data_IF_010134108291
#
_entry.id   IF_010134108291
#
_cell.length_a   1.000
_cell.length_b   1.000
_cell.length_c   1.000
_cell.angle_alpha   90.00
_cell.angle_beta   90.00
_cell.angle_gamma   90.00
#
_symmetry.space_group_name_H-M   'P 1'
#
loop_
_entity.id
_entity.type
_entity.pdbx_description
1 polymer ?
#
# COMPACT_ATOMS: atom_id res chain seq x y z
N UNK A 1 23.45 -2.27 -0.35
CA UNK A 1 23.92 -1.62 0.62
C UNK A 1 22.92 -3.27 1.42
N UNK A 2 22.38 -3.68 1.24
CA UNK A 2 21.52 -5.11 1.37
C UNK A 2 22.42 -5.75 2.22
N UNK A 3 23.68 -5.89 1.62
CA UNK A 3 24.62 -7.25 2.14
C UNK A 3 25.64 -6.62 3.06
N UNK A 4 25.76 -5.51 3.60
CA UNK A 4 26.15 -5.30 4.95
C UNK A 4 25.63 -5.54 6.07
N UNK A 5 23.91 -5.33 5.91
CA UNK A 5 23.17 -5.84 7.34
C UNK A 5 23.08 -7.08 7.56
N UNK A 6 23.59 -7.82 6.72
CA UNK A 6 23.30 -9.58 6.94
C UNK A 6 24.64 -10.04 8.11
N UNK A 7 25.89 -9.31 7.61
CA UNK A 7 26.46 -9.68 8.26
C UNK A 7 26.65 -9.33 9.47
N UNK A 8 26.29 -8.02 9.37
CA UNK A 8 26.05 -7.18 11.41
C UNK A 8 25.18 -7.96 11.86
N UNK A 9 24.23 -8.75 11.64
CA UNK A 9 23.46 -9.30 12.76
C UNK A 9 23.49 -10.50 12.73
N UNK A 10 24.47 -11.11 11.95
CA UNK A 10 25.66 -13.14 12.33
C UNK A 10 26.32 -12.67 13.48
N UNK A 11 27.20 -11.24 13.60
CA UNK A 11 27.65 -11.17 14.12
C UNK A 11 27.09 -10.71 16.06
N UNK A 12 26.27 -9.72 15.94
CA UNK A 12 25.44 -9.61 17.13
C UNK A 12 24.41 -11.11 18.00
N UNK A 13 24.21 -11.94 17.09
CA UNK A 13 23.53 -13.20 17.49
C UNK A 13 24.63 -13.95 18.26
N UNK A 14 26.00 -14.44 17.63
CA UNK A 14 26.86 -15.09 18.19
C UNK A 14 27.40 -14.29 19.87
N UNK A 15 27.66 -12.72 19.66
CA UNK A 15 28.08 -12.74 20.76
C UNK A 15 27.29 -12.77 21.91
N UNK A 16 25.56 -12.86 21.78
CA UNK A 16 24.79 -12.86 22.52
C UNK A 16 24.62 -14.18 23.08
N UNK A 17 24.94 -15.25 22.06
CA UNK A 17 24.94 -16.65 22.35
C UNK A 17 26.03 -16.90 23.50
N UNK A 18 27.48 -16.40 22.85
CA UNK A 18 28.70 -16.81 24.03
C UNK A 18 28.23 -16.19 25.08
N UNK A 19 27.48 -15.13 25.69
CA UNK A 19 27.62 -14.32 26.70
C UNK A 19 26.54 -15.22 27.52
N UNK A 20 25.22 -15.87 27.12
CA UNK A 20 24.31 -16.11 27.55
C UNK A 20 24.91 -17.81 28.07
N UNK A 21 26.07 -18.52 27.63
CA UNK A 21 26.69 -19.55 27.70
C UNK A 21 27.85 -19.39 28.77
N UNK A 22 28.49 -18.58 28.92
CA UNK A 22 29.51 -18.00 29.54
C UNK A 22 28.49 -18.07 31.17
N UNK A 23 27.75 -16.92 30.83
CA UNK A 23 26.82 -17.22 32.39
C UNK A 23 25.53 -18.16 33.02
N UNK A 24 25.75 -19.53 31.89
CA UNK A 24 25.10 -20.17 32.62
C UNK A 24 26.00 -21.09 33.22
N UNK A 25 27.31 -21.32 32.24
CA UNK A 25 28.05 -21.92 32.92
C UNK A 25 28.81 -21.33 34.12
N UNK A 26 28.65 -20.26 34.14
CA UNK A 26 29.26 -19.60 35.80
C UNK A 26 28.27 -19.59 36.95
N UNK A 27 26.74 -20.01 37.02
CA UNK A 27 26.03 -20.00 37.25
C UNK A 27 26.03 -21.66 37.80
N UNK A 28 26.47 -22.73 37.08
CA UNK A 28 26.03 -23.84 37.34
C UNK A 28 27.83 -24.29 38.02
N UNK A 29 28.97 -23.92 37.90
CA UNK A 29 29.79 -23.92 38.72
C UNK A 29 29.72 -23.37 40.02
N UNK A 30 29.26 -22.27 39.94
CA UNK A 30 28.67 -21.79 41.76
C UNK A 30 27.68 -22.69 42.44
N UNK A 31 26.68 -23.18 41.61
CA UNK A 31 25.65 -24.16 41.91
C UNK A 31 26.49 -25.73 42.75
N UNK A 32 27.54 -25.98 41.93
CA UNK A 32 28.45 -26.99 42.15
C UNK A 32 29.49 -26.47 43.52
N UNK A 33 30.49 -25.90 43.90
CA UNK A 33 30.78 -25.33 44.43
C UNK A 33 30.30 -24.80 46.05
N UNK A 34 29.96 -25.54 47.05
CA UNK A 34 29.22 -25.08 47.99
C UNK A 34 29.99 -24.86 49.28
N UNK A 35 31.25 -25.12 49.00
CA UNK A 35 32.52 -24.57 50.17
C UNK A 35 32.79 -23.05 49.94
N UNK A 36 32.38 -22.32 48.63
CA UNK A 36 32.11 -20.77 49.24
C UNK A 36 31.18 -19.95 49.65
N UNK A 37 31.06 -20.37 50.92
CA UNK A 37 30.63 -19.65 52.06
C UNK A 37 28.57 -19.50 52.06
N UNK A 38 27.69 -20.62 52.46
CA UNK A 38 26.54 -20.53 52.05
C UNK A 38 25.66 -18.97 52.37
N UNK A 39 26.11 -18.00 52.99
CA UNK A 39 25.80 -16.46 53.01
C UNK A 39 25.48 -16.02 51.71
N UNK A 40 26.72 -16.49 50.91
CA UNK A 40 26.66 -15.89 49.46
C UNK A 40 25.97 -16.67 48.55
N UNK A 41 25.90 -17.51 48.76
CA UNK A 41 24.94 -18.82 47.88
C UNK A 41 23.67 -18.23 47.24
N UNK A 42 22.89 -17.96 48.32
CA UNK A 42 21.55 -17.31 48.52
C UNK A 42 21.87 -15.75 47.82
N UNK A 43 22.75 -14.89 48.25
CA UNK A 43 22.44 -13.27 47.27
C UNK A 43 22.05 -13.87 45.59
N UNK A 44 23.50 -14.64 45.43
CA UNK A 44 23.69 -15.25 44.29
C UNK A 44 22.49 -15.53 43.54
N UNK A 45 22.14 -16.58 44.19
CA UNK A 45 20.65 -16.92 43.38
C UNK A 45 19.61 -16.06 43.24
N UNK A 46 19.31 -15.07 43.72
CA UNK A 46 18.46 -14.15 44.04
C UNK A 46 19.00 -13.59 43.02
N UNK A 47 20.14 -12.68 42.70
CA UNK A 47 20.74 -11.92 41.62
C UNK A 47 20.50 -12.21 40.35
N UNK A 48 20.53 -13.74 40.30
CA UNK A 48 20.31 -14.20 38.70
C UNK A 48 19.23 -14.23 37.98
N UNK A 49 18.42 -14.62 39.81
CA UNK A 49 16.84 -14.94 39.40
C UNK A 49 16.26 -13.21 38.98
N UNK A 50 16.66 -12.43 39.86
CA UNK A 50 16.01 -11.01 39.08
C UNK A 50 16.69 -10.69 38.05
N UNK A 51 18.20 -11.12 37.55
CA UNK A 51 18.55 -10.39 36.19
C UNK A 51 17.50 -11.59 35.27
N UNK A 52 17.14 -12.88 35.35
CA UNK A 52 16.32 -13.29 34.81
C UNK A 52 15.09 -13.27 34.32
N UNK A 53 14.49 -12.29 35.28
CA UNK A 53 12.91 -12.17 35.17
C UNK A 53 13.01 -10.56 34.57
N UNK A 54 14.00 -9.96 34.73
CA UNK A 54 14.00 -8.40 34.18
C UNK A 54 14.53 -8.98 32.61
N UNK A 55 15.67 -9.65 31.97
CA UNK A 55 15.24 -10.10 30.91
C UNK A 55 14.41 -10.17 30.22
N UNK A 56 13.99 -11.23 30.60
CA UNK A 56 12.40 -12.00 30.27
C UNK A 56 11.41 -10.73 30.08
N UNK A 57 10.93 -9.78 30.87
CA UNK A 57 10.01 -8.81 30.91
C UNK A 57 10.64 -7.70 30.13
N UNK A 58 11.60 -7.58 29.60
CA UNK A 58 12.73 -6.30 28.68
C UNK A 58 12.10 -7.44 26.69
N UNK A 59 12.48 -8.59 26.77
CA UNK A 59 12.50 -9.13 25.78
C UNK A 59 10.32 -9.45 25.20
N UNK A 60 9.55 -9.92 26.34
CA UNK A 60 8.46 -9.50 25.87
C UNK A 60 7.76 -7.90 25.30
N UNK A 61 8.69 -6.97 26.51
CA UNK A 61 7.84 -5.79 26.15
C UNK A 61 9.02 -5.51 24.76
N UNK A 62 9.76 -5.89 23.90
CA UNK A 62 10.31 -5.63 23.24
C UNK A 62 9.45 -6.79 21.97
N UNK A 63 8.70 -7.96 21.75
CA UNK A 63 8.19 -8.34 21.11
C UNK A 63 7.17 -7.77 21.02
N UNK A 64 6.24 -6.99 21.87
CA UNK A 64 4.92 -6.45 21.69
C UNK A 64 5.18 -4.78 20.82
N UNK A 65 6.09 -4.54 20.97
CA UNK A 65 6.19 -3.30 20.61
C UNK A 65 6.99 -3.38 19.21
N UNK A 66 7.74 -4.61 18.63
CA UNK A 66 7.88 -4.89 17.13
C UNK A 66 6.80 -5.28 16.76
N UNK A 67 5.96 -6.11 17.37
CA UNK A 67 4.29 -6.50 16.60
C UNK A 67 3.74 -5.26 16.27
N UNK A 68 3.78 -4.35 17.17
CA UNK A 68 3.11 -3.03 17.21
C UNK A 68 3.54 -2.34 15.67
N UNK A 69 4.77 -1.91 15.88
CA UNK A 69 5.29 -1.39 14.49
C UNK A 69 5.50 -2.04 13.42
N UNK A 70 5.48 -3.79 13.57
CA UNK A 70 4.87 -4.37 12.13
C UNK A 70 3.63 -4.00 11.77
N UNK A 71 2.47 -3.96 12.35
CA UNK A 71 1.22 -3.77 12.21
C UNK A 71 0.94 -2.40 10.92
N UNK A 72 1.69 -1.49 11.89
CA UNK A 72 1.37 -0.21 11.67
C UNK A 72 2.13 -0.14 10.16
N UNK A 73 3.08 -0.80 9.65
CA UNK A 73 3.93 -0.81 8.93
C UNK A 73 3.43 -1.34 7.73
N UNK A 74 2.78 -2.54 7.93
CA UNK A 74 1.87 -3.29 7.18
C UNK A 74 0.61 -2.36 6.55
N UNK A 75 -0.43 -2.00 7.21
CA UNK A 75 -1.10 -1.17 7.12
C UNK A 75 -1.07 -0.43 6.09
N UNK A 76 -0.29 0.35 5.56
CA UNK A 76 -0.54 0.92 4.35
C UNK A 76 0.16 -0.01 3.32
N UNK A 77 0.48 -1.46 3.62
CA UNK A 77 1.22 -2.24 2.01
C UNK A 77 -0.26 -2.73 1.63
N UNK A 78 -1.30 -3.42 3.01
CA UNK A 78 -2.73 -3.78 3.02
C UNK A 78 -3.70 -2.32 1.72
N UNK A 79 -3.37 -1.34 2.12
CA UNK A 79 -4.25 -0.71 1.73
C UNK A 79 -4.11 -0.02 -0.35
N UNK A 80 -2.79 -0.22 0.13
CA UNK A 80 -2.08 -0.26 -1.49
C UNK A 80 -2.77 -1.66 -2.25
N UNK A 81 -2.71 -2.93 -1.95
CA UNK A 81 -3.53 -3.74 -2.18
C UNK A 81 -4.97 -3.79 -2.59
N UNK A 82 -5.78 -3.40 -1.73
CA UNK A 82 -6.71 -3.06 -1.88
C UNK A 82 -7.26 -2.14 -2.68
N UNK A 83 -6.70 -0.85 -3.04
CA UNK A 83 -6.89 -0.08 -4.14
C UNK A 83 -6.13 -0.54 -5.52
N UNK A 84 -5.36 -1.37 -5.87
CA UNK A 84 -5.09 -2.14 -6.59
C UNK A 84 -5.94 -3.18 -6.95
N UNK A 85 -6.67 -3.83 -6.61
CA UNK A 85 -7.41 -4.78 -6.73
C UNK A 85 -8.73 -3.65 -6.80
N UNK A 86 -9.40 -3.13 -6.67
CA UNK A 86 -10.74 -1.60 -6.98
C UNK A 86 -10.01 -1.70 -8.13
N UNK A 87 -9.01 -1.02 -8.24
CA UNK A 87 -8.80 -0.20 -9.66
C UNK A 87 -8.82 -1.61 -10.79
N UNK A 88 -8.73 -2.53 -10.65
CA UNK A 88 -8.58 -3.58 -11.59
C UNK A 88 -9.89 -3.63 -12.08
N UNK A 89 -10.87 -4.13 -10.56
CA UNK A 89 -12.33 -4.73 -11.33
C UNK A 89 -12.95 -3.87 -11.20
N UNK A 90 -13.05 -2.22 -11.36
CA UNK A 90 -13.72 -1.43 -11.76
C UNK A 90 -13.05 -0.90 -13.22
N UNK A 91 -11.75 -1.12 -13.73
CA UNK A 91 -11.33 -1.27 -15.57
C UNK A 91 -11.85 -2.54 -15.78
N UNK A 92 -12.18 -3.56 -15.25
CA UNK A 92 -12.80 -4.68 -15.82
C UNK A 92 -14.13 -4.77 -16.35
N UNK A 93 -15.24 -3.63 -15.44
CA UNK A 93 -16.24 -3.56 -15.55
C UNK A 93 -16.61 -2.76 -16.43
N UNK A 94 -16.14 -1.71 -16.69
CA UNK A 94 -15.82 -0.59 -18.11
C UNK A 94 -15.42 -0.87 -19.26
N UNK A 95 -14.59 -2.35 -19.06
CA UNK A 95 -14.46 -2.51 -20.44
C UNK A 95 -15.40 -3.75 -21.15
N UNK A 96 -16.24 -4.45 -20.14
CA UNK A 96 -17.56 -5.38 -20.29
C UNK A 96 -18.80 -4.33 -20.66
N UNK A 97 -18.24 -3.29 -19.49
CA UNK A 97 -19.79 -2.63 -20.21
C UNK A 97 -19.69 -1.89 -21.67
N UNK A 98 -18.26 -1.40 -21.81
CA UNK A 98 -17.84 -1.08 -23.26
C UNK A 98 -18.24 -1.99 -24.37
N UNK A 99 -17.67 -3.16 -23.63
CA UNK A 99 -17.74 -4.36 -24.91
C UNK A 99 -19.38 -4.38 -25.30
N UNK A 100 -20.28 -4.88 -24.32
CA UNK A 100 -21.48 -5.08 -24.32
C UNK A 100 -22.12 -3.80 -24.89
N UNK A 101 -21.93 -2.60 -24.65
CA UNK A 101 -22.31 -1.24 -25.49
C UNK A 101 -22.43 -1.78 -26.67
N UNK A 102 -21.02 -1.70 -26.99
CA UNK A 102 -20.27 -1.56 -29.01
C UNK A 102 -20.62 -2.50 -29.53
N UNK A 103 -20.74 -3.93 -29.34
CA UNK A 103 -21.18 -4.92 -29.70
C UNK A 103 -23.06 -5.14 -29.92
N UNK A 104 -23.57 -4.91 -28.83
CA UNK A 104 -25.03 -4.91 -28.56
C UNK A 104 -25.87 -4.01 -29.30
N UNK A 105 -25.63 -2.87 -28.19
CA UNK A 105 -26.17 -1.66 -28.64
C UNK A 105 -26.34 -0.64 -29.73
N UNK A 106 -25.10 -1.00 -29.95
CA UNK A 106 -24.72 -0.25 -31.88
C UNK A 106 -25.19 -0.59 -32.70
N UNK A 107 -25.79 -2.66 -32.52
CA UNK A 107 -26.33 -2.89 -33.91
C UNK A 107 -27.83 -2.83 -33.93
N UNK A 108 -28.40 -2.20 -32.67
CA UNK A 108 -29.21 -2.07 -32.78
C UNK A 108 -30.03 -0.85 -33.43
N UNK A 109 -30.80 -0.64 -34.37
CA UNK A 109 -31.16 0.64 -35.35
C UNK A 109 -32.26 1.76 -34.66
N UNK A 110 -32.94 1.06 -33.55
CA UNK A 110 -33.35 1.77 -32.50
C UNK A 110 -33.18 2.12 -31.75
N UNK A 111 -31.68 2.25 -31.35
CA UNK A 111 -31.04 2.95 -30.51
C UNK A 111 -30.78 4.14 -30.84
N UNK A 112 -29.94 4.25 -32.33
CA UNK A 112 -29.82 5.42 -33.14
C UNK A 112 -31.18 6.03 -33.71
N UNK A 113 -32.09 5.64 -33.69
CA UNK A 113 -33.49 6.48 -33.86
C UNK A 113 -33.99 7.11 -32.74
N UNK A 114 -33.71 6.61 -31.61
CA UNK A 114 -34.11 7.27 -30.02
C UNK A 114 -32.85 8.06 -29.80
N UNK A 115 -31.85 7.92 -30.27
CA UNK A 115 -30.76 9.27 -30.05
C UNK A 115 -30.56 10.57 -30.59
N UNK A 116 -31.27 10.27 -31.97
CA UNK A 116 -31.59 11.59 -32.61
C UNK A 116 -32.66 12.56 -32.10
N UNK A 117 -33.64 11.50 -31.55
CA UNK A 117 -34.93 11.78 -31.15
C UNK A 117 -34.42 12.70 -29.75
N UNK A 118 -33.92 12.06 -28.76
CA UNK A 118 -33.38 12.71 -27.72
C UNK A 118 -32.22 13.62 -27.82
N UNK A 119 -31.52 14.20 -28.84
CA UNK A 119 -30.23 15.16 -29.01
C UNK A 119 -30.98 16.46 -29.21
N UNK A 120 -32.29 15.90 -30.46
CA UNK A 120 -33.17 16.90 -30.87
C UNK A 120 -34.58 17.54 -29.47
N UNK A 121 -34.49 17.24 -28.58
CA UNK A 121 -35.58 17.46 -27.78
C UNK A 121 -35.07 18.76 -26.57
N UNK A 122 -35.82 19.29 -26.67
CA UNK A 122 -35.38 21.09 -25.54
C UNK A 122 -35.11 20.79 -24.58
N UNK A 123 -36.45 19.88 -23.93
CA UNK A 123 -36.10 19.30 -22.46
C UNK A 123 -34.91 18.60 -22.12
N UNK A 124 -34.70 17.46 -22.64
CA UNK A 124 -33.57 16.98 -22.32
C UNK A 124 -32.13 18.21 -22.59
N UNK A 125 -31.77 19.17 -23.38
CA UNK A 125 -31.17 19.80 -23.16
C UNK A 125 -31.42 20.57 -22.25
N UNK A 126 -32.54 21.30 -22.05
CA UNK A 126 -32.24 22.21 -20.27
C UNK A 126 -32.26 21.36 -19.38
N UNK A 127 -32.47 20.31 -19.20
CA UNK A 127 -32.03 19.24 -17.59
C UNK A 127 -30.29 19.68 -17.98
N UNK A 128 -29.85 18.70 -19.05
CA UNK A 128 -28.26 18.88 -19.04
C UNK A 128 -27.63 20.30 -18.54
N UNK A 129 -27.90 21.48 -19.11
CA UNK A 129 -27.36 22.36 -18.87
C UNK A 129 -28.49 23.21 -17.34
N UNK A 130 -29.05 22.74 -16.84
CA UNK A 130 -29.21 22.98 -15.64
C UNK A 130 -28.69 22.04 -14.91
N UNK A 131 -28.45 21.00 -14.76
CA UNK A 131 -27.84 20.17 -13.96
C UNK A 131 -26.24 20.63 -14.25
N UNK A 132 -25.59 20.81 -15.51
CA UNK A 132 -24.36 21.71 -15.69
C UNK A 132 -24.10 22.78 -14.74
N UNK A 133 -25.01 23.80 -15.11
CA UNK A 133 -24.88 25.00 -14.09
C UNK A 133 -24.50 24.27 -12.58
N UNK A 134 -25.79 23.85 -12.02
CA UNK A 134 -25.29 23.41 -10.69
C UNK A 134 -24.19 22.56 -10.42
N UNK A 135 -23.47 21.46 -11.26
CA UNK A 135 -22.28 20.83 -11.31
C UNK A 135 -21.41 21.77 -10.89
N UNK A 136 -21.23 23.78 -11.97
CA UNK A 136 -19.91 23.91 -11.94
C UNK A 136 -20.44 25.52 -11.09
N UNK A 137 -21.43 25.65 -10.15
CA UNK A 137 -21.86 26.26 -9.18
C UNK A 137 -21.23 25.43 -7.90
N UNK A 138 -21.46 24.25 -7.85
CA UNK A 138 -20.97 23.31 -6.78
C UNK A 138 -19.14 22.95 -6.68
N UNK A 139 -18.86 23.50 -7.38
CA UNK A 139 -17.37 23.32 -7.63
C UNK A 139 -16.53 22.23 -8.27
N UNK A 140 -17.89 20.98 -8.41
CA UNK A 140 -17.06 19.81 -9.18
C UNK A 140 -16.74 19.95 -10.75
N UNK A 141 -17.13 20.80 -11.49
CA UNK A 141 -17.01 20.38 -12.85
C UNK A 141 -15.24 20.78 -13.01
N UNK A 142 -14.40 21.42 -11.80
CA UNK A 142 -12.91 21.41 -11.91
C UNK A 142 -12.32 19.95 -11.32
N UNK A 143 -12.99 18.91 -10.05
CA UNK A 143 -12.72 17.72 -10.29
C UNK A 143 -12.97 16.82 -11.64
N UNK A 144 -13.66 17.02 -11.92
CA UNK A 144 -13.88 16.03 -13.12
C UNK A 144 -12.90 16.75 -14.63
N UNK A 145 -12.94 17.81 -14.90
CA UNK A 145 -12.06 17.98 -15.78
C UNK A 145 -10.02 17.84 -15.00
N UNK A 146 -10.17 17.78 -13.78
CA UNK A 146 -8.67 17.28 -13.61
C UNK A 146 -8.46 15.76 -13.18
N UNK A 147 -9.58 14.95 -13.36
CA UNK A 147 -9.36 13.44 -13.10
C UNK A 147 -9.74 13.24 -14.73
N UNK A 148 -10.51 13.61 -15.42
CA UNK A 148 -10.23 13.42 -17.32
C UNK A 148 -9.24 14.38 -17.69
N UNK A 149 -8.11 13.94 -17.67
CA UNK A 149 -7.06 13.98 -18.85
C UNK A 149 -7.08 15.20 -19.98
N UNK A 150 -6.91 16.52 -18.98
CA UNK A 150 -6.49 17.33 -20.63
C UNK A 150 -5.87 16.80 -21.74
N UNK A 151 -6.67 16.66 -22.91
CA UNK A 151 -6.58 16.23 -24.09
C UNK A 151 -5.66 17.47 -25.10
N UNK A 152 -4.73 16.99 -25.41
CA UNK A 152 -3.54 18.03 -26.64
C UNK A 152 -3.90 16.71 -28.15
N UNK A 153 -3.89 17.69 -28.71
CA UNK A 153 -4.02 16.61 -30.13
C UNK A 153 -2.27 16.69 -30.74
N UNK A 154 -1.84 15.29 -31.10
CA UNK A 154 -0.63 15.12 -31.39
C UNK A 154 -0.38 15.63 -32.52
N UNK A 155 0.72 16.38 -32.64
CA UNK A 155 1.15 17.28 -33.58
C UNK A 155 1.33 16.41 -35.20
N UNK A 156 2.42 14.80 -34.65
CA UNK A 156 2.80 14.48 -36.22
C UNK A 156 1.29 13.63 -36.33
N UNK A 157 0.61 12.59 -35.84
CA UNK A 157 -0.88 12.25 -36.43
C UNK A 157 -2.01 13.01 -36.42
N UNK A 158 -2.45 14.05 -35.37
CA UNK A 158 -3.53 14.45 -35.40
C UNK A 158 -4.62 13.90 -34.41
N UNK A 159 -4.09 12.85 -33.94
CA UNK A 159 -5.06 12.08 -32.86
C UNK A 159 -4.77 12.60 -31.45
N UNK A 160 -6.28 12.48 -30.16
CA UNK A 160 -6.39 13.01 -29.38
C UNK A 160 -5.22 12.42 -28.18
N UNK A 161 -4.46 12.93 -27.69
CA UNK A 161 -3.60 12.17 -26.50
C UNK A 161 -3.60 12.82 -25.31
N UNK A 162 -3.64 12.33 -24.16
CA UNK A 162 -3.31 12.87 -22.71
C UNK A 162 -2.36 13.83 -22.62
N UNK A 163 -2.78 14.97 -22.05
CA UNK A 163 -1.62 16.01 -21.84
C UNK A 163 -0.35 15.83 -20.86
N UNK A 164 -0.70 15.04 -20.04
CA UNK A 164 0.42 14.07 -19.47
C UNK A 164 1.01 13.29 -19.66
N UNK A 165 1.13 12.80 -21.16
CA UNK A 165 1.93 11.75 -21.42
C UNK A 165 3.17 12.09 -22.71
N UNK A 166 4.52 11.71 -22.10
CA UNK A 166 5.63 11.80 -23.00
C UNK A 166 5.44 11.71 -24.19
N UNK A 167 4.23 10.52 -25.00
CA UNK A 167 4.42 9.84 -25.81
C UNK A 167 2.94 9.75 -26.70
N UNK A 168 3.09 9.81 -28.38
CA UNK A 168 1.39 9.59 -28.53
C UNK A 168 1.37 8.34 -28.48
N UNK A 169 -0.04 8.05 -28.33
CA UNK A 169 -0.50 6.38 -28.52
C UNK A 169 -0.85 5.77 -29.38
N UNK A 170 -0.67 6.50 -30.46
CA UNK A 170 -1.50 6.25 -31.95
C UNK A 170 -0.26 5.93 -32.80
N UNK A 171 0.57 6.97 -32.83
CA UNK A 171 2.15 6.83 -33.84
C UNK A 171 3.27 6.30 -32.61
N UNK A 172 3.47 6.38 -31.46
CA UNK A 172 4.35 5.93 -30.53
C UNK A 172 5.59 7.14 -30.46
N UNK A 173 5.43 8.47 -31.61
CA UNK A 173 6.21 9.71 -31.35
C UNK A 173 6.02 10.15 -29.83
N UNK A 174 7.58 10.98 -29.59
CA UNK A 174 7.45 11.67 -28.50
C UNK A 174 7.19 13.28 -28.43
N UNK A 175 6.08 13.23 -27.58
CA UNK A 175 5.07 14.71 -27.51
C UNK A 175 5.73 15.32 -26.38
N UNK A 176 6.89 16.33 -27.05
CA UNK A 176 7.41 17.64 -26.05
C UNK A 176 7.05 18.42 -24.76
#
# INVERSE_FOLDING_TARGET
>A
MKENATKQTKRTNVIIVAATVIAAVGYFVAYFTPELGAWNAGALGLSVLAIAYFTSALAFTASVLFSVIAFFTAMPVIGYVYVAVIYTVSKTIQWILRFIFNQVLYRIPLYRSVEKKFKANSIVLGTYDAVNKIMVKAGLKEYLTLSVLEMRMCPFCGEDTPAGGNYCFACGNKLK
#
